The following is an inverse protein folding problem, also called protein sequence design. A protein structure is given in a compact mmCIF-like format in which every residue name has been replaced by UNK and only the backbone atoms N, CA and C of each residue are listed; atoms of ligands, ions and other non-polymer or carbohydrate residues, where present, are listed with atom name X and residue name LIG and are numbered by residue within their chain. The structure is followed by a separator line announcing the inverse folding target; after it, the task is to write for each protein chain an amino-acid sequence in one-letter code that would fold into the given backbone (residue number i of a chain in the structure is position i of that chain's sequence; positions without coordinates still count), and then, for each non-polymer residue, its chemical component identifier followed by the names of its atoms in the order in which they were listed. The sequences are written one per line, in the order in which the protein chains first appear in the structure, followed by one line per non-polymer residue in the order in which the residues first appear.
data_IF_085415510869
#
_entry.id   IF_085415510869
#
_cell.length_a   1.000
_cell.length_b   1.000
_cell.length_c   1.000
_cell.angle_alpha   90.00
_cell.angle_beta   90.00
_cell.angle_gamma   90.00
#
_symmetry.space_group_name_H-M   'P 1'
#
loop_
_entity.id
_entity.type
_entity.pdbx_description
1 polymer ?
#
# COMPACT_ATOMS: atom_id res chain seq x y z
N UNK A 1 3.47 17.53 -7.74
CA UNK A 1 3.42 18.95 -6.77
C UNK A 1 2.50 19.51 -7.19
N UNK A 2 3.14 20.33 -8.34
CA UNK A 2 2.07 21.69 -8.81
C UNK A 2 0.72 21.05 -9.51
N UNK A 3 0.47 19.91 -10.06
CA UNK A 3 -0.56 19.98 -10.57
C UNK A 3 -1.64 19.41 -9.17
N UNK A 4 -1.10 18.95 -8.21
CA UNK A 4 -1.97 18.63 -6.93
C UNK A 4 -2.06 20.05 -6.17
N UNK A 5 -1.09 21.01 -6.23
CA UNK A 5 -1.08 22.77 -5.38
C UNK A 5 -2.74 22.91 -6.56
N UNK A 6 -2.23 22.93 -8.10
CA UNK A 6 -3.92 23.23 -8.81
C UNK A 6 -4.46 22.75 -8.30
N UNK A 7 -5.15 21.55 -8.39
CA UNK A 7 -6.28 20.81 -7.52
C UNK A 7 -6.55 21.55 -6.26
N UNK A 8 -5.72 21.94 -5.34
CA UNK A 8 -6.26 22.56 -3.83
C UNK A 8 -7.12 24.01 -4.50
N UNK A 9 -7.09 24.45 -5.51
CA UNK A 9 -7.12 25.93 -5.53
C UNK A 9 -9.12 26.42 -5.36
N UNK A 10 -8.99 27.25 -4.99
CA UNK A 10 -10.26 27.43 -4.73
C UNK A 10 -11.41 26.37 -3.69
N UNK A 11 -10.70 25.27 -3.10
CA UNK A 11 -11.26 24.24 -2.06
C UNK A 11 -10.60 24.40 -0.47
N UNK A 12 -11.24 23.82 0.44
CA UNK A 12 -11.37 23.17 1.33
C UNK A 12 -10.30 22.55 1.60
N UNK A 13 -8.85 22.80 2.06
CA UNK A 13 -7.97 21.50 2.50
C UNK A 13 -7.72 21.17 3.61
N UNK A 14 -7.58 19.82 3.66
CA UNK A 14 -6.83 19.49 5.27
C UNK A 14 -5.85 18.47 4.63
N UNK A 15 -4.61 18.33 5.54
CA UNK A 15 -3.96 17.27 5.11
C UNK A 15 -3.56 16.37 5.80
N UNK A 16 -2.90 15.51 5.59
CA UNK A 16 -2.90 13.80 6.47
C UNK A 16 -1.31 13.78 5.98
N UNK A 17 -0.04 13.62 6.93
CA UNK A 17 1.48 13.43 6.80
C UNK A 17 1.22 12.00 7.32
N UNK A 18 2.15 11.04 6.74
CA UNK A 18 1.75 9.59 7.13
C UNK A 18 3.48 9.38 6.80
N UNK A 19 4.54 9.26 8.04
CA UNK A 19 5.49 9.00 7.92
C UNK A 19 6.21 8.54 9.77
N UNK A 20 6.78 6.91 9.59
CA UNK A 20 6.98 6.91 11.33
C UNK A 20 8.26 8.06 11.59
N UNK A 21 9.46 7.63 11.06
CA UNK A 21 10.17 8.53 11.17
C UNK A 21 10.38 9.99 11.36
N UNK A 22 9.60 10.24 10.29
CA UNK A 22 9.58 12.04 9.94
C UNK A 22 10.73 12.20 8.77
N UNK A 23 11.99 11.22 8.19
CA UNK A 23 13.02 11.67 8.05
C UNK A 23 13.20 11.12 6.21
N UNK A 24 11.97 10.42 6.14
CA UNK A 24 11.74 9.77 5.12
C UNK A 24 12.04 10.83 3.94
N UNK A 25 12.72 10.87 2.77
CA UNK A 25 12.83 12.22 2.18
C UNK A 25 11.68 12.82 1.34
N UNK A 26 11.54 11.66 0.47
CA UNK A 26 10.41 12.18 -0.77
C UNK A 26 8.63 12.68 0.43
N UNK A 27 8.35 11.93 1.47
CA UNK A 27 7.13 12.69 2.22
C UNK A 27 7.39 14.19 2.68
N UNK A 28 8.74 13.80 3.45
CA UNK A 28 9.07 15.40 4.26
C UNK A 28 9.12 16.45 3.54
N UNK A 29 10.12 16.51 1.95
CA UNK A 29 9.72 17.69 0.85
C UNK A 29 8.89 17.94 0.28
N UNK A 30 7.58 16.85 0.45
CA UNK A 30 6.13 17.49 0.07
C UNK A 30 5.74 17.54 1.07
N UNK A 31 5.49 17.47 2.44
CA UNK A 31 5.08 18.26 3.32
C UNK A 31 5.65 19.28 3.62
N UNK A 32 6.42 19.94 3.17
CA UNK A 32 7.44 21.22 3.63
C UNK A 32 6.44 22.38 2.77
N UNK A 33 6.44 21.77 1.55
CA UNK A 33 5.54 22.57 0.13
C UNK A 33 4.70 22.64 0.55
N UNK A 34 3.59 21.96 1.00
CA UNK A 34 2.41 21.79 1.30
C UNK A 34 1.49 22.70 2.68
N UNK A 35 2.62 22.17 3.59
CA UNK A 35 2.90 22.71 5.22
C UNK A 35 2.74 24.53 4.78
N UNK A 36 3.84 24.69 4.04
CA UNK A 36 4.07 26.53 3.64
C UNK A 36 2.89 26.47 2.78
N UNK A 37 1.91 26.24 2.01
CA UNK A 37 0.91 26.77 1.67
C UNK A 37 -0.14 26.41 2.13
N UNK A 38 -0.62 25.68 3.70
CA UNK A 38 -1.71 25.12 4.72
C UNK A 38 -1.42 26.55 5.51
N UNK A 39 -0.54 26.67 5.80
CA UNK A 39 0.21 28.29 6.56
C UNK A 39 -0.30 29.85 5.70
N UNK A 40 0.06 29.71 4.73
CA UNK A 40 -0.18 31.28 3.66
C UNK A 40 -1.74 31.26 3.50
N UNK A 41 -2.70 29.78 3.54
CA UNK A 41 -3.93 30.47 3.39
C UNK A 41 -4.49 29.89 4.05
N UNK A 42 -4.52 29.14 6.00
CA UNK A 42 -5.13 29.28 6.86
C UNK A 42 -4.70 30.16 7.53
N UNK A 43 -3.37 30.43 8.11
CA UNK A 43 -2.68 31.14 8.94
C UNK A 43 -2.38 30.65 10.24
N UNK A 44 -3.15 30.95 11.23
CA UNK A 44 -3.46 30.02 13.47
C UNK A 44 -4.46 28.99 12.69
N UNK A 45 -5.09 28.61 11.71
CA UNK A 45 -6.10 27.95 11.57
C UNK A 45 -5.57 26.54 11.35
N UNK A 46 -4.15 26.32 10.54
CA UNK A 46 -3.82 25.74 10.05
C UNK A 46 -3.59 24.32 10.68
N UNK A 47 -3.08 24.71 11.60
CA UNK A 47 -2.89 23.33 12.87
C UNK A 47 -4.03 22.43 12.75
N UNK A 48 -5.07 23.06 12.70
CA UNK A 48 -6.42 22.57 13.16
C UNK A 48 -7.06 21.74 11.67
N UNK A 49 -5.90 21.30 10.87
CA UNK A 49 -6.61 21.03 9.16
C UNK A 49 -4.69 19.83 8.65
N UNK A 50 -3.67 20.00 9.82
CA UNK A 50 -2.86 19.05 9.54
C UNK A 50 -2.66 17.94 10.75
N UNK A 51 -2.98 16.86 9.71
CA UNK A 51 -3.14 15.31 10.95
C UNK A 51 -1.73 14.59 10.25
N UNK A 52 -1.01 13.93 11.71
CA UNK A 52 0.15 13.23 11.12
C UNK A 52 0.36 11.90 11.89
N UNK A 53 -0.19 10.85 10.49
CA UNK A 53 0.27 9.43 11.36
C UNK A 53 1.85 9.14 11.29
N UNK A 54 2.10 9.04 12.64
CA UNK A 54 3.39 8.98 12.68
C UNK A 54 3.53 8.08 14.03
N UNK A 55 4.85 7.89 14.89
CA UNK A 55 5.13 7.44 15.40
C UNK A 55 4.88 7.76 17.34
N UNK A 56 4.64 6.67 18.07
CA UNK A 56 3.79 7.43 19.50
C UNK A 56 4.52 8.38 20.39
N UNK A 57 5.88 8.53 20.16
CA UNK A 57 6.59 8.76 21.03
C UNK A 57 8.06 9.80 20.66
N UNK A 58 8.96 9.17 19.22
CA UNK A 58 9.73 9.10 18.56
C UNK A 58 9.57 9.80 17.45
N UNK A 59 10.91 10.17 17.12
CA UNK A 59 10.77 10.76 15.52
C UNK A 59 10.69 12.35 15.17
N UNK A 60 10.91 12.73 13.82
CA UNK A 60 11.18 14.20 13.38
C UNK A 60 9.59 14.57 13.30
N UNK A 61 8.88 14.06 12.92
CA UNK A 61 7.41 14.32 12.42
C UNK A 61 6.49 14.57 13.82
N UNK A 62 6.60 13.26 15.00
CA UNK A 62 5.98 13.31 16.40
C UNK A 62 6.09 14.47 16.75
N UNK A 63 7.90 14.79 17.11
CA UNK A 63 8.19 16.03 17.90
C UNK A 63 7.74 17.39 16.84
N UNK A 64 7.63 17.22 15.77
CA UNK A 64 7.36 18.87 15.11
C UNK A 64 5.84 19.09 15.60
N UNK A 65 5.04 18.05 15.60
CA UNK A 65 3.60 17.58 15.75
C UNK A 65 3.09 18.24 16.88
N UNK A 66 3.66 17.79 17.93
CA UNK A 66 3.96 17.80 19.41
C UNK A 66 3.96 20.15 19.57
N UNK A 67 4.84 20.27 18.87
CA UNK A 67 5.49 21.64 19.04
C UNK A 67 4.13 22.09 18.79
N UNK A 68 3.54 21.77 17.61
CA UNK A 68 2.64 22.89 16.57
C UNK A 68 1.19 22.51 16.73
N UNK A 69 0.93 21.94 17.84
CA UNK A 69 -0.49 21.03 18.47
C UNK A 69 -1.49 20.69 17.04
N UNK A 70 -0.62 19.93 16.01
CA UNK A 70 -1.16 19.09 15.24
C UNK A 70 -1.73 17.72 15.81
N UNK A 71 -3.00 17.14 15.12
CA UNK A 71 -3.37 15.97 15.61
C UNK A 71 -2.81 14.82 15.17
N UNK A 72 -2.25 13.69 16.22
CA UNK A 72 -1.40 12.61 16.16
C UNK A 72 -2.26 11.55 15.52
N UNK A 73 -1.98 9.97 14.86
CA UNK A 73 -2.19 9.20 14.44
C UNK A 73 -1.43 8.03 14.82
N UNK A 74 -1.29 7.23 15.80
CA UNK A 74 -0.04 6.26 16.50
C UNK A 74 0.33 4.98 15.60
N UNK A 75 1.53 4.56 14.81
CA UNK A 75 1.63 3.63 14.02
C UNK A 75 2.39 2.63 15.07
N UNK A 76 1.69 1.57 15.43
CA UNK A 76 2.26 0.61 16.63
C UNK A 76 3.45 0.37 16.07
N UNK A 77 4.69 0.18 17.32
CA UNK A 77 6.21 0.41 17.04
C UNK A 77 6.61 -1.39 16.52
N UNK A 78 5.53 -2.46 16.38
CA UNK A 78 5.84 -3.25 15.74
C UNK A 78 5.43 -3.82 14.52
N UNK A 79 4.51 -2.93 14.07
CA UNK A 79 4.60 -3.03 12.60
C UNK A 79 5.09 -2.45 11.82
N UNK A 80 5.79 -3.01 10.67
CA UNK A 80 6.63 -2.73 9.59
C UNK A 80 5.49 -1.66 8.72
N UNK A 81 5.89 -0.71 7.69
CA UNK A 81 5.42 -0.06 7.02
C UNK A 81 4.54 -0.52 5.71
N UNK A 82 5.03 -1.77 5.51
CA UNK A 82 4.43 -2.76 4.43
C UNK A 82 3.34 -3.35 4.76
N UNK A 83 3.67 -3.52 6.46
CA UNK A 83 1.98 -4.53 6.81
C UNK A 83 1.11 -3.66 7.53
N UNK A 84 1.25 -2.23 7.47
CA UNK A 84 1.07 -1.34 8.52
C UNK A 84 -0.58 -0.41 7.93
N UNK A 85 -0.90 -1.45 6.59
CA UNK A 85 -2.93 -0.79 5.93
C UNK A 85 -3.71 -1.04 7.03
N UNK A 86 -4.04 -1.96 8.17
CA UNK A 86 -5.00 -2.26 9.05
C UNK A 86 -4.46 -1.55 10.24
N UNK A 87 -3.47 -0.44 9.92
CA UNK A 87 -3.49 0.49 11.27
C UNK A 87 -4.06 1.83 10.63
N UNK A 88 -3.93 3.39 11.48
CA UNK A 88 -4.54 4.71 11.25
C UNK A 88 -3.82 5.24 9.73
N UNK A 89 -2.67 4.14 9.43
CA UNK A 89 -1.77 4.53 7.87
C UNK A 89 -3.05 4.45 7.40
N UNK A 90 -3.23 3.36 6.86
CA UNK A 90 -4.60 3.03 5.95
C UNK A 90 -6.06 3.39 5.97
N UNK A 91 -6.23 3.20 7.60
CA UNK A 91 -7.38 3.46 7.84
C UNK A 91 -7.98 4.51 7.69
N UNK A 92 -7.23 5.46 8.19
CA UNK A 92 -7.52 7.04 8.13
C UNK A 92 -7.96 7.60 6.91
N UNK A 93 -7.61 7.32 5.91
CA UNK A 93 -7.34 7.79 4.39
C UNK A 93 -8.81 6.99 3.73
N UNK A 94 -8.82 5.59 4.29
CA UNK A 94 -9.96 5.05 3.86
C UNK A 94 -11.54 5.40 4.13
N UNK A 95 -11.13 5.58 5.84
CA UNK A 95 -12.75 6.26 6.12
C UNK A 95 -12.92 7.68 5.89
N UNK A 96 -11.38 8.44 5.10
CA UNK A 96 -11.70 9.90 4.65
C UNK A 96 -12.51 9.55 3.52
N UNK A 97 -11.76 8.52 2.64
CA UNK A 97 -12.43 8.41 1.20
C UNK A 97 -13.91 7.58 1.65
N UNK A 98 -14.67 7.95 2.29
CA UNK A 98 -15.86 7.10 2.70
C UNK A 98 -15.95 5.42 2.19
N UNK A 99 -14.77 4.98 2.83
CA UNK A 99 -14.74 3.46 3.01
C UNK A 99 -15.50 3.09 4.19
N UNK A 100 -15.76 1.96 4.17
CA UNK A 100 -16.65 1.69 5.60
C UNK A 100 -15.28 0.51 6.23
N UNK A 101 -14.40 1.01 6.75
CA UNK A 101 -13.33 0.79 7.69
C UNK A 101 -13.64 -0.60 8.93
N UNK A 102 -14.99 -0.50 8.97
CA UNK A 102 -15.41 -1.91 10.11
C UNK A 102 -16.10 -3.11 9.24
N UNK A 103 -16.66 -2.74 8.28
CA UNK A 103 -16.33 -3.93 6.92
C UNK A 103 -14.86 -4.41 6.49
N UNK A 104 -13.84 -3.41 6.59
CA UNK A 104 -12.68 -4.01 6.31
C UNK A 104 -12.11 -4.45 7.20
N UNK A 105 -12.40 -4.33 8.64
CA UNK A 105 -11.16 -4.96 10.00
C UNK A 105 -12.72 -6.34 9.90
N UNK A 106 -13.85 -6.40 9.59
CA UNK A 106 -14.84 -7.47 9.61
C UNK A 106 -13.95 -8.53 8.72
N UNK A 107 -13.16 -8.09 7.74
CA UNK A 107 -12.55 -9.11 6.86
C UNK A 107 -11.35 -9.54 6.95
N UNK A 108 -11.11 -8.54 7.51
CA UNK A 108 -9.39 -9.45 8.16
C UNK A 108 -9.35 -9.97 9.52
N UNK A 109 -10.22 -9.78 10.38
CA UNK A 109 -10.33 -10.84 11.33
C UNK A 109 -11.59 -12.02 10.99
N UNK A 110 -12.09 -11.94 9.98
CA UNK A 110 -12.72 -13.55 8.91
C UNK A 110 -11.72 -13.90 8.60
N UNK A 111 -10.17 -13.33 7.77
CA UNK A 111 -9.23 -14.05 7.06
C UNK A 111 -8.84 -14.63 8.04
N UNK A 112 -8.32 -14.37 9.36
CA UNK A 112 -7.15 -14.47 10.69
C UNK A 112 -7.90 -15.45 11.20
N UNK A 113 -9.12 -15.93 11.69
CA UNK A 113 -9.67 -16.92 11.82
C UNK A 113 -9.90 -18.39 10.85
N UNK A 114 -9.82 -18.17 9.63
CA UNK A 114 -10.25 -18.81 8.45
C UNK A 114 -8.70 -19.26 8.62
N UNK A 115 -7.91 -18.76 8.57
CA UNK A 115 -6.54 -19.42 8.15
C UNK A 115 -5.39 -19.61 8.91
N UNK A 116 -6.28 -19.40 10.82
CA UNK A 116 -5.56 -19.93 11.78
C UNK A 116 -5.66 -21.34 11.99
N UNK A 117 -5.17 -22.23 10.94
CA UNK A 117 -4.43 -23.67 11.15
C UNK A 117 -3.55 -23.72 10.82
N UNK A 118 -2.88 -25.01 10.87
CA UNK A 118 -1.40 -24.91 10.28
C UNK A 118 -1.68 -26.89 9.23
N UNK A 119 -3.25 -27.01 9.30
CA UNK A 119 -3.13 -27.92 7.75
C UNK A 119 -3.04 -27.31 6.35
N UNK A 120 -1.79 -28.01 6.02
CA UNK A 120 -1.25 -27.64 4.73
C UNK A 120 -2.39 -27.67 3.17
N UNK A 121 -3.19 -28.77 3.99
CA UNK A 121 -4.36 -29.17 2.82
C UNK A 121 -5.40 -28.24 2.68
N UNK A 122 -5.61 -27.61 4.00
CA UNK A 122 -6.84 -26.87 4.50
C UNK A 122 -6.21 -25.27 4.14
N UNK A 123 -4.84 -24.52 4.32
CA UNK A 123 -4.95 -23.52 4.78
C UNK A 123 -4.04 -22.96 3.09
N UNK A 124 -5.07 -22.03 2.50
CA UNK A 124 -4.29 -21.17 1.22
C UNK A 124 -2.94 -20.97 1.46
N UNK A 125 -2.59 -20.48 2.32
CA UNK A 125 -1.78 -19.41 2.32
C UNK A 125 -0.53 -20.34 2.18
N UNK A 126 -0.40 -21.78 3.08
CA UNK A 126 0.82 -22.87 3.17
C UNK A 126 0.52 -23.09 2.07
N UNK A 127 -0.10 -23.60 1.23
CA UNK A 127 -0.32 -23.99 0.08
C UNK A 127 0.85 -22.71 -1.15
N UNK A 128 0.14 -21.85 -1.05
CA UNK A 128 0.16 -20.81 -2.49
C UNK A 128 2.35 -20.43 -1.50
N UNK A 129 2.51 -20.21 -0.16
CA UNK A 129 3.84 -19.91 0.06
C UNK A 129 4.94 -21.33 -0.41
N UNK A 130 4.24 -22.50 -0.48
CA UNK A 130 4.85 -23.91 -1.28
C UNK A 130 5.15 -23.70 -2.49
N UNK A 131 4.22 -23.82 -3.32
CA UNK A 131 4.47 -23.27 -4.80
C UNK A 131 5.05 -22.55 -5.02
N UNK A 132 5.30 -21.29 -4.75
CA UNK A 132 6.08 -19.91 -4.83
C UNK A 132 7.11 -20.66 -4.77
N UNK A 133 8.23 -21.53 -3.52
CA UNK A 133 9.16 -22.21 -3.54
C UNK A 133 9.91 -23.24 -4.60
N UNK A 134 8.30 -23.97 -4.62
CA UNK A 134 8.89 -25.48 -6.12
C UNK A 134 9.25 -24.11 -7.43
N UNK A 135 8.42 -23.57 -7.50
CA UNK A 135 8.69 -22.30 -8.93
C UNK A 135 9.97 -22.43 -8.73
N UNK A 136 10.46 -21.34 -7.78
CA UNK A 136 11.70 -20.39 -7.24
C UNK A 136 12.70 -21.55 -7.73
N UNK A 137 12.60 -22.82 -6.69
CA UNK A 137 13.83 -24.02 -7.27
C UNK A 137 13.84 -24.43 -8.37
N UNK A 138 12.64 -24.46 -9.57
CA UNK A 138 12.55 -24.86 -10.73
C UNK A 138 13.12 -23.61 -11.69
N UNK A 139 13.72 -22.63 -11.20
CA UNK A 139 13.91 -21.79 -11.30
C UNK A 139 13.18 -20.26 -12.26
N UNK A 140 12.15 -20.54 -12.10
CA UNK A 140 11.11 -19.52 -12.05
C UNK A 140 11.56 -18.12 -11.20
N UNK A 141 12.19 -17.55 -11.31
CA UNK A 141 12.37 -16.53 -10.49
C UNK A 141 11.80 -14.85 -10.52
N UNK A 142 11.15 -14.87 -11.45
CA UNK A 142 9.94 -13.93 -11.30
C UNK A 142 8.73 -14.38 -11.07
N UNK A 143 7.84 -13.57 -10.61
CA UNK A 143 6.21 -13.97 -9.84
C UNK A 143 5.97 -12.80 -10.96
N UNK A 144 4.83 -12.82 -11.34
CA UNK A 144 3.73 -11.56 -11.98
C UNK A 144 2.30 -11.64 -11.10
N UNK A 145 2.71 -10.65 -10.33
CA UNK A 145 1.03 -10.10 -10.34
C UNK A 145 0.24 -9.93 -11.14
N UNK A 146 -0.90 -10.22 -11.71
CA UNK A 146 -1.74 -10.32 -12.85
C UNK A 146 -3.19 -9.90 -12.49
N UNK A 147 -3.54 -9.23 -13.34
CA UNK A 147 -5.66 -8.77 -12.94
C UNK A 147 -5.98 -7.80 -13.95
N UNK A 148 -7.10 -8.31 -14.31
CA UNK A 148 -8.04 -7.18 -15.23
C UNK A 148 -8.63 -6.57 -14.78
N UNK A 149 -8.90 -6.62 -13.81
CA UNK A 149 -9.16 -5.50 -12.55
C UNK A 149 -8.40 -3.54 -12.19
N UNK A 150 -8.89 -2.52 -13.25
CA UNK A 150 -7.95 -1.51 -13.09
C UNK A 150 -7.57 -1.17 -11.88
N UNK A 151 -8.23 -1.22 -10.75
CA UNK A 151 -8.53 -0.80 -9.51
C UNK A 151 -7.47 -1.62 -8.52
N UNK A 152 -7.18 -2.68 -9.16
CA UNK A 152 -5.91 -3.73 -8.51
C UNK A 152 -4.55 -3.17 -8.67
N UNK A 153 -4.32 -2.41 -9.58
CA UNK A 153 -3.45 -1.67 -9.78
C UNK A 153 -2.35 -1.34 -8.69
N UNK A 154 -2.84 -0.62 -7.63
CA UNK A 154 -2.36 -0.09 -6.42
C UNK A 154 -1.71 -1.21 -5.20
N UNK A 155 -3.13 -2.56 -5.43
CA UNK A 155 -2.75 -3.22 -5.07
C UNK A 155 -1.17 -4.22 -5.03
N UNK A 156 -1.59 -4.25 -6.49
CA UNK A 156 -0.06 -4.70 -7.56
C UNK A 156 0.95 -4.41 -6.69
N UNK A 157 1.23 -2.93 -6.45
CA UNK A 157 2.46 -1.47 -6.24
C UNK A 157 2.96 -2.50 -4.95
N UNK A 158 1.76 -2.34 -3.97
CA UNK A 158 1.77 -2.79 -2.54
C UNK A 158 2.36 -4.89 -2.18
N UNK A 159 2.27 -5.89 -2.95
CA UNK A 159 2.54 -6.68 -2.97
C UNK A 159 3.46 -6.50 -3.99
N UNK A 160 4.03 -5.84 -4.52
CA UNK A 160 5.65 -5.21 -5.06
C UNK A 160 6.70 -5.33 -3.93
N UNK A 161 5.92 -4.48 -2.78
CA UNK A 161 6.49 -3.28 -1.72
C UNK A 161 6.78 -5.13 -0.80
N UNK A 162 5.67 -5.63 -0.10
CA UNK A 162 5.46 -6.21 0.71
C UNK A 162 6.39 -7.77 -0.08
N UNK A 163 6.32 -8.38 -0.70
CA UNK A 163 7.57 -9.24 -0.91
C UNK A 163 8.84 -9.10 -1.30
N UNK A 164 9.03 -7.80 -2.07
CA UNK A 164 9.94 -7.61 -2.61
C UNK A 164 11.21 -6.89 -0.95
N UNK A 165 10.15 -6.47 -0.31
CA UNK A 165 11.12 -6.24 1.28
C UNK A 165 11.36 -7.38 2.08
N UNK A 166 10.53 -8.17 2.02
CA UNK A 166 10.21 -9.25 2.82
C UNK A 166 11.16 -10.51 2.60
N UNK A 167 11.01 -10.68 1.31
CA UNK A 167 12.34 -11.95 0.64
C UNK A 167 13.15 -11.51 0.28
N UNK A 168 13.28 -10.55 -0.67
CA UNK A 168 14.57 -10.08 -1.00
C UNK A 168 16.31 -9.71 -0.29
N UNK A 169 16.39 -10.62 0.44
CA UNK A 169 17.50 -10.80 1.11
C UNK A 169 18.48 -11.78 1.20
N UNK A 170 19.53 -11.60 1.55
CA UNK A 170 20.85 -12.66 1.84
C UNK A 170 20.48 -13.35 -0.25
N UNK A 171 20.47 -13.09 -0.88
CA UNK A 171 20.33 -13.11 -2.72
C UNK A 171 19.38 -13.85 -2.60
N UNK A 172 18.43 -13.73 -2.36
CA UNK A 172 17.36 -14.87 -2.26
C UNK A 172 16.23 -14.15 -2.49
N UNK A 173 14.92 -14.75 -2.75
CA UNK A 173 13.41 -14.14 -2.92
C UNK A 173 13.18 -14.14 -4.28
N UNK A 174 11.94 -13.96 -4.56
CA UNK A 174 11.43 -14.44 -6.15
C UNK A 174 11.61 -12.82 -6.48
N UNK A 175 11.91 -12.10 -7.64
CA UNK A 175 11.10 -10.85 -7.93
C UNK A 175 9.92 -10.84 -8.36
N UNK A 176 9.42 -9.62 -7.62
CA UNK A 176 7.42 -9.39 -7.48
C UNK A 176 7.46 -8.36 -8.71
N UNK A 177 7.07 -8.65 -9.88
CA UNK A 177 6.58 -7.85 -10.81
C UNK A 177 4.42 -7.28 -10.72
N UNK A 178 3.99 -6.85 -11.34
CA UNK A 178 2.62 -6.71 -11.73
C UNK A 178 2.79 -6.00 -13.18
N UNK A 179 1.38 -6.80 -13.35
CA UNK A 179 0.77 -6.11 -14.73
C UNK A 179 -0.99 -5.89 -14.83
N UNK A 180 -1.20 -4.72 -15.56
CA UNK A 180 -2.92 -4.67 -15.45
C UNK A 180 -3.18 -5.32 -16.93
N UNK A 181 -3.82 -6.18 -17.41
CA UNK A 181 -4.32 -6.49 -18.18
C UNK A 181 -5.94 -5.70 -18.41
N UNK A 182 -6.20 -5.52 -20.10
CA UNK A 182 -5.44 -6.02 -21.16
C UNK A 182 -4.29 -5.13 -21.60
N UNK A 183 -4.22 -3.96 -20.89
CA UNK A 183 -3.35 -2.91 -21.92
C UNK A 183 -1.86 -3.23 -21.39
N UNK A 184 -0.93 -3.97 -20.93
CA UNK A 184 -0.07 -4.70 -20.65
C UNK A 184 0.03 -5.82 -21.38
N UNK A 185 -1.14 -6.40 -22.09
CA UNK A 185 -0.94 -7.73 -23.16
C UNK A 185 0.23 -6.78 -24.26
N UNK A 186 -0.19 -5.28 -24.61
CA UNK A 186 -0.06 -5.15 -25.66
C UNK A 186 1.40 -4.53 -25.33
N UNK A 187 2.42 -4.63 -24.37
CA UNK A 187 3.22 -4.22 -23.82
C UNK A 187 4.62 -5.30 -23.44
N UNK A 188 3.87 -6.44 -22.83
CA UNK A 188 4.13 -7.69 -21.65
C UNK A 188 3.78 -8.82 -22.43
N UNK A 189 2.51 -8.88 -22.76
CA UNK A 189 2.34 -9.81 -23.48
C UNK A 189 3.40 -11.24 -24.42
N UNK A 190 3.94 -10.36 -25.13
CA UNK A 190 4.86 -11.24 -25.97
C UNK A 190 6.17 -12.14 -25.48
N UNK A 191 6.52 -11.27 -24.57
CA UNK A 191 7.23 -11.76 -23.64
C UNK A 191 6.91 -12.81 -22.22
N UNK A 192 5.90 -12.56 -22.16
CA UNK A 192 4.90 -13.84 -21.24
C UNK A 192 4.55 -14.91 -22.04
N UNK A 193 4.55 -14.52 -23.08
CA UNK A 193 3.86 -15.97 -24.04
C UNK A 193 5.34 -16.85 -24.49
N UNK A 194 6.11 -16.16 -24.96
CA UNK A 194 7.50 -16.84 -25.45
C UNK A 194 8.75 -16.44 -25.51
N UNK A 195 8.95 -15.44 -23.87
CA UNK A 195 9.99 -14.91 -23.66
C UNK A 195 10.93 -15.99 -22.82
N UNK A 196 11.61 -15.72 -22.00
CA UNK A 196 12.03 -16.30 -20.79
C UNK A 196 11.27 -17.11 -20.09
N UNK A 197 11.46 -18.32 -20.33
CA UNK A 197 11.03 -19.10 -18.91
C UNK A 197 11.03 -19.27 -17.65
N UNK A 198 11.27 -17.99 -17.02
CA UNK A 198 11.93 -17.78 -16.12
C UNK A 198 11.06 -17.16 -14.46
N UNK A 199 9.72 -16.87 -15.53
CA UNK A 199 8.63 -15.97 -14.79
C UNK A 199 7.68 -17.25 -14.61
N UNK A 200 6.44 -17.14 -13.64
CA UNK A 200 4.77 -17.18 -13.85
C UNK A 200 4.33 -16.36 -13.25
N UNK A 201 3.15 -16.57 -13.23
CA UNK A 201 2.02 -15.41 -13.10
C UNK A 201 1.12 -15.83 -11.60
N UNK A 202 0.62 -15.57 -11.41
CA UNK A 202 -0.49 -15.13 -9.94
C UNK A 202 -1.40 -14.13 -10.30
N UNK A 203 -2.57 -14.86 -11.15
CA UNK A 203 -3.52 -14.31 -11.20
C UNK A 203 -4.27 -13.85 -10.28
N UNK A 204 -5.38 -12.72 -10.25
CA UNK A 204 -6.02 -12.17 -9.14
C UNK A 204 -7.25 -12.03 -10.01
N UNK A 205 -8.43 -12.56 -9.87
CA UNK A 205 -9.74 -12.47 -10.40
C UNK A 205 -10.36 -12.24 -9.38
N UNK A 206 -11.37 -11.16 -10.17
CA UNK A 206 -12.39 -10.36 -9.36
C UNK A 206 -13.53 -10.85 -9.55
N UNK A 207 -14.48 -12.00 -8.92
CA UNK A 207 -15.72 -12.74 -9.54
C UNK A 207 -16.93 -11.55 -9.44
N UNK A 208 -16.95 -10.40 -8.59
CA UNK A 208 -18.22 -9.95 -8.91
C UNK A 208 -17.42 -8.24 -9.55
N UNK A 209 -17.32 -7.63 -10.77
CA UNK A 209 -17.07 -6.64 -11.06
C UNK A 209 -17.82 -5.55 -10.24
N UNK A 210 -16.88 -3.94 -10.17
CA UNK A 210 -17.96 -2.88 -9.96
C UNK A 210 -19.12 -2.58 -10.20
N UNK A 211 -18.35 -2.62 -11.70
CA UNK A 211 -19.94 -2.12 -12.74
C UNK A 211 -19.53 -3.23 -14.02
N UNK A 212 -20.91 -3.75 -14.29
CA UNK A 212 -21.28 -4.05 -15.46
C UNK A 212 -21.66 -3.50 -16.41
N UNK A 213 -20.83 -3.32 -17.30
CA UNK A 213 -21.46 -2.59 -19.35
C UNK A 213 -22.76 -3.97 -19.72
N UNK A 214 -23.76 -3.63 -19.32
CA UNK A 214 -25.23 -4.11 -20.02
C UNK A 214 -25.81 -3.26 -21.39
#
# INVERSE_FOLDING_TARGET
LDEILALCEGKRVSLNVISKSGTTTEPALAFRVLRGMMERRYGKEAAGRIYCTTDRARGTLKSLADREGWQTFVIPDDVGGRYSVLTAVGLLPMAVAGIDIDAVLAGAEKAMTELDNDDFSHNPCYRYAAIRNILLRRGKAIEIYASYEPRFTQMGEWLKQLYGESEGKDGKGLFPASVAFTTDLHSMGQFIQDGSRNLFETVIDFITPAADLT
#
